data_IF_815181806653
#
_entry.id   IF_815181806653
#
_cell.length_a   1.000
_cell.length_b   1.000
_cell.length_c   1.000
_cell.angle_alpha   90.00
_cell.angle_beta   90.00
_cell.angle_gamma   90.00
#
_symmetry.space_group_name_H-M   'P 1'
#
loop_
_entity.id
_entity.type
_entity.pdbx_description
1 polymer ?
#
# COMPACT_ATOMS: atom_id res chain seq x y z
N UNK A 1 -7.87 -24.44 -7.33
CA UNK A 1 -8.89 -23.24 -7.45
C UNK A 1 -8.11 -22.29 -8.83
N UNK A 2 -9.14 -21.86 -9.42
CA UNK A 2 -8.52 -20.76 -10.73
C UNK A 2 -8.31 -19.81 -10.45
N UNK A 3 -7.50 -18.92 -10.68
CA UNK A 3 -6.97 -17.77 -10.11
C UNK A 3 -8.16 -16.56 -11.14
N UNK A 4 -8.56 -16.09 -10.51
CA UNK A 4 -9.39 -14.80 -10.77
C UNK A 4 -8.64 -14.00 -12.21
N UNK A 5 -9.65 -13.42 -12.99
CA UNK A 5 -9.64 -12.78 -14.32
C UNK A 5 -9.64 -11.01 -13.84
N UNK A 6 -9.21 -11.24 -12.47
CA UNK A 6 -9.15 -9.66 -12.69
C UNK A 6 -8.42 -9.23 -11.03
N UNK A 7 -8.05 -8.51 -10.62
CA UNK A 7 -7.05 -7.98 -9.69
C UNK A 7 -7.71 -6.40 -9.36
N UNK A 8 -7.55 -5.99 -7.71
CA UNK A 8 -7.92 -4.67 -7.20
C UNK A 8 -7.20 -3.87 -6.82
N UNK A 9 -6.98 -2.78 -7.12
CA UNK A 9 -6.33 -1.81 -6.34
C UNK A 9 -6.84 -0.83 -5.84
N UNK A 10 -6.60 -0.95 -4.78
CA UNK A 10 -7.70 0.33 -3.44
C UNK A 10 -6.16 1.40 -3.54
N UNK A 11 -7.00 2.38 -3.55
CA UNK A 11 -6.43 4.06 -2.70
C UNK A 11 -6.82 3.59 -1.06
N UNK A 12 -5.98 4.06 -0.23
CA UNK A 12 -6.25 4.13 1.03
C UNK A 12 -6.74 5.44 1.08
N UNK A 13 -6.79 6.74 0.89
CA UNK A 13 -7.29 8.15 1.70
C UNK A 13 -8.41 8.31 0.98
N UNK A 14 -9.68 8.41 1.93
CA UNK A 14 -10.88 8.42 1.35
C UNK A 14 -11.61 7.42 0.87
N UNK A 15 -11.00 6.25 0.79
CA UNK A 15 -11.79 4.55 0.32
C UNK A 15 -11.15 3.65 1.89
N UNK A 16 -10.25 3.47 2.38
CA UNK A 16 -10.03 2.61 3.16
C UNK A 16 -9.64 3.58 4.33
N UNK A 17 -9.11 4.33 4.41
CA UNK A 17 -9.21 5.71 5.58
C UNK A 17 -10.00 6.65 5.28
N UNK A 18 -10.43 7.88 6.20
CA UNK A 18 -11.02 9.16 6.33
C UNK A 18 -10.12 9.89 7.19
N UNK A 19 -9.12 10.42 6.70
CA UNK A 19 -8.48 11.16 8.21
C UNK A 19 -7.85 9.83 8.99
N UNK A 20 -7.96 10.35 10.13
CA UNK A 20 -7.52 9.46 11.31
C UNK A 20 -8.33 8.53 11.37
N UNK A 21 -9.90 8.18 10.41
CA UNK A 21 -11.26 7.46 10.87
C UNK A 21 -10.71 6.17 9.82
N UNK A 22 -11.12 5.05 10.25
CA UNK A 22 -11.66 4.02 9.44
C UNK A 22 -12.85 4.19 8.80
N UNK A 23 -12.73 3.32 7.53
CA UNK A 23 -14.32 3.81 7.13
C UNK A 23 -14.59 2.07 6.85
N UNK A 24 -15.66 2.12 8.02
CA UNK A 24 -16.33 0.23 8.38
C UNK A 24 -16.43 -0.30 7.43
N UNK A 25 -17.40 0.27 6.19
CA UNK A 25 -17.71 -0.80 4.77
C UNK A 25 -15.95 -1.14 4.25
N UNK A 26 -15.09 -1.09 4.74
CA UNK A 26 -13.59 -1.21 3.64
C UNK A 26 -13.44 -2.46 4.03
N UNK A 27 -13.51 -3.10 5.60
CA UNK A 27 -13.00 -4.42 6.09
C UNK A 27 -13.89 -5.13 5.50
N UNK A 28 -15.61 -5.45 5.55
CA UNK A 28 -16.02 -6.65 5.22
C UNK A 28 -15.69 -6.47 3.23
N UNK A 29 -15.56 -5.84 2.78
CA UNK A 29 -15.56 -5.78 1.56
C UNK A 29 -14.27 -6.74 0.60
N UNK A 30 -12.79 -5.75 1.63
CA UNK A 30 -11.36 -6.45 1.42
C UNK A 30 -11.53 -8.02 1.77
N UNK A 31 -11.87 -8.31 3.02
CA UNK A 31 -12.12 -9.68 3.75
C UNK A 31 -12.59 -10.34 2.83
N UNK A 32 -13.63 -10.41 1.47
CA UNK A 32 -14.41 -10.76 0.72
C UNK A 32 -13.75 -10.79 -0.35
N UNK A 33 -12.75 -9.63 -0.77
CA UNK A 33 -12.22 -10.49 -1.73
C UNK A 33 -10.97 -11.20 -1.93
N UNK A 34 -10.36 -11.16 -0.94
CA UNK A 34 -9.38 -12.10 -0.27
C UNK A 34 -9.70 -13.35 -0.66
N UNK A 35 -11.03 -13.85 0.30
CA UNK A 35 -11.69 -14.91 0.28
C UNK A 35 -11.66 -15.71 -0.99
N UNK A 36 -11.89 -14.63 -1.80
CA UNK A 36 -12.16 -15.39 -2.94
C UNK A 36 -11.07 -15.39 -3.84
N UNK A 37 -9.89 -15.11 -3.25
CA UNK A 37 -8.84 -15.24 -4.26
C UNK A 37 -8.46 -14.35 -5.25
N UNK A 38 -8.80 -13.10 -4.93
CA UNK A 38 -8.80 -12.10 -5.67
C UNK A 38 -7.75 -10.96 -5.19
N UNK A 39 -6.37 -10.82 -6.17
CA UNK A 39 -5.65 -10.22 -5.93
C UNK A 39 -5.90 -9.02 -5.56
N UNK A 40 -5.52 -8.15 -4.71
CA UNK A 40 -5.42 -6.59 -4.10
C UNK A 40 -4.40 -5.89 -3.87
N UNK A 41 -4.11 -5.28 -4.02
CA UNK A 41 -2.72 -4.23 -3.79
C UNK A 41 -3.84 -2.90 -3.60
N UNK A 42 -3.13 -2.22 -2.34
CA UNK A 42 -2.93 -0.83 -2.14
C UNK A 42 -2.15 0.09 -2.44
N UNK A 43 -2.35 1.37 -2.71
CA UNK A 43 -1.84 2.37 -3.58
C UNK A 43 -2.10 3.75 -2.53
N UNK A 44 -1.11 4.40 -2.24
CA UNK A 44 -1.67 5.80 -1.58
C UNK A 44 -0.19 6.83 -2.25
N UNK A 45 -0.34 8.38 -1.89
CA UNK A 45 0.77 9.10 -2.26
C UNK A 45 0.81 9.38 -1.28
N UNK A 46 0.58 8.84 -0.13
CA UNK A 46 1.77 8.86 1.05
C UNK A 46 3.03 8.57 1.15
N UNK A 47 3.83 9.26 1.87
CA UNK A 47 5.48 8.95 2.18
C UNK A 47 6.04 7.98 3.15
N UNK A 48 6.24 6.83 3.06
CA UNK A 48 6.12 5.87 4.48
C UNK A 48 7.14 4.48 3.90
N UNK A 49 7.53 4.07 5.39
CA UNK A 49 7.97 2.72 4.61
C UNK A 49 7.13 1.71 4.69
N UNK A 50 6.77 1.20 3.42
CA UNK A 50 5.60 -0.10 2.86
C UNK A 50 5.69 -1.03 4.16
N UNK A 51 6.22 -1.55 4.47
CA UNK A 51 6.27 -2.72 5.92
C UNK A 51 5.27 -1.84 7.12
N UNK A 52 5.54 -0.63 7.50
CA UNK A 52 4.47 -0.07 8.15
C UNK A 52 3.29 0.48 8.09
N UNK A 53 3.07 0.37 6.80
CA UNK A 53 1.67 0.53 6.44
C UNK A 53 0.55 -1.08 6.18
N UNK A 54 1.48 -1.69 5.70
CA UNK A 54 1.16 -3.12 5.10
C UNK A 54 0.66 -3.32 6.72
N UNK A 55 1.30 -3.21 8.43
CA UNK A 55 1.23 -3.30 9.46
C UNK A 55 -0.35 -2.87 9.92
N UNK A 56 -0.41 -1.45 9.80
CA UNK A 56 -1.44 -0.79 10.08
C UNK A 56 -2.72 -1.31 9.04
N UNK A 57 -2.55 -1.29 7.67
CA UNK A 57 -3.64 -1.90 7.27
C UNK A 57 -3.74 -3.71 7.71
N UNK A 58 -2.83 -4.29 7.84
CA UNK A 58 -3.29 -5.34 8.14
C UNK A 58 -4.29 -5.61 9.89
N UNK A 59 -3.52 -4.48 11.18
CA UNK A 59 -4.56 -4.57 12.28
C UNK A 59 -5.90 -4.20 11.92
N UNK A 60 -6.34 -2.97 10.69
CA UNK A 60 -7.87 -2.49 10.58
C UNK A 60 -8.66 -3.09 9.73
N UNK A 61 -7.61 -3.71 8.76
CA UNK A 61 -8.45 -5.19 8.05
C UNK A 61 -9.21 -6.48 8.80
N UNK A 62 -7.89 -6.38 9.65
CA UNK A 62 -8.28 -8.10 10.59
C UNK A 62 -7.58 -9.35 9.32
N UNK A 63 -6.55 -8.63 8.45
CA UNK A 63 -6.06 -9.51 7.93
C UNK A 63 -4.49 -9.46 6.96
N UNK A 64 -3.99 -10.21 6.88
CA UNK A 64 -2.64 -10.17 6.81
C UNK A 64 -1.88 -9.47 5.75
N UNK A 65 -1.75 -8.29 5.45
CA UNK A 65 -1.24 -7.59 4.29
C UNK A 65 -0.04 -7.68 4.18
N UNK A 66 0.51 -7.89 3.08
CA UNK A 66 2.04 -8.03 2.82
C UNK A 66 2.71 -6.97 2.00
N UNK A 67 3.96 -6.22 2.59
CA UNK A 67 4.46 -5.36 2.17
C UNK A 67 4.66 -4.89 0.67
N UNK A 68 4.74 -5.69 -0.27
CA UNK A 68 4.46 -6.13 -1.57
C UNK A 68 3.31 -5.94 -2.19
N UNK A 69 2.43 -6.42 -1.27
CA UNK A 69 1.05 -5.69 -1.30
C UNK A 69 0.51 -3.91 -1.47
N UNK A 70 1.60 -3.10 -0.99
CA UNK A 70 1.32 -1.73 -0.51
C UNK A 70 2.61 -1.23 -1.52
N UNK A 71 1.92 -0.28 -2.57
CA UNK A 71 2.41 0.98 -3.56
C UNK A 71 2.29 1.97 -2.52
N UNK A 72 3.68 3.11 -2.34
CA UNK A 72 2.93 4.47 -1.95
C UNK A 72 3.89 5.30 -3.19
N UNK A 73 4.15 6.40 -2.65
CA UNK A 73 4.53 7.46 -3.90
C UNK A 73 5.70 7.38 -4.42
N UNK A 74 7.08 7.01 -3.36
CA UNK A 74 7.99 6.49 -3.53
C UNK A 74 8.86 5.19 -3.82
N UNK A 75 7.97 4.24 -3.83
CA UNK A 75 8.17 2.59 -4.36
C UNK A 75 8.25 2.52 -5.79
N UNK A 76 8.06 3.24 -6.92
CA UNK A 76 8.59 3.70 -7.80
C UNK A 76 10.16 3.57 -7.85
N UNK A 77 10.27 4.73 -6.97
CA UNK A 77 12.05 5.05 -7.18
C UNK A 77 12.90 3.92 -6.85
N UNK A 78 12.39 2.44 -6.47
CA UNK A 78 13.29 1.06 -6.68
C UNK A 78 13.74 1.27 -7.91
N UNK A 79 12.86 1.22 -9.08
CA UNK A 79 13.11 0.59 -10.54
C UNK A 79 14.07 2.33 -11.16
N UNK A 80 14.21 3.15 -10.82
CA UNK A 80 14.76 4.39 -11.39
C UNK A 80 16.43 3.92 -11.26
N UNK A 81 16.69 2.54 -11.55
CA UNK A 81 18.00 2.58 -11.44
C UNK A 81 19.15 3.01 -12.21
N UNK A 82 18.64 4.00 -12.83
CA UNK A 82 19.75 4.66 -14.07
C UNK A 82 20.25 5.94 -12.77
N UNK A 83 19.50 6.11 -11.92
CA UNK A 83 19.95 7.81 -10.69
C UNK A 83 20.55 6.59 -9.66
N UNK A 84 20.58 6.14 -9.21
CA UNK A 84 21.03 5.20 -7.58
C UNK A 84 22.12 5.57 -7.87
N UNK A 85 23.12 5.56 -8.97
CA UNK A 85 24.94 6.36 -8.92
C UNK A 85 24.85 7.51 -9.23
N UNK A 86 24.31 8.47 -9.29
CA UNK A 86 23.89 9.91 -9.21
C UNK A 86 23.78 10.73 -7.88
N UNK A 87 24.30 12.08 -7.78
CA UNK A 87 23.51 13.34 -6.72
C UNK A 87 22.48 13.18 -7.05
N UNK A 88 21.41 12.51 -5.99
CA UNK A 88 19.97 13.21 -6.06
C UNK A 88 19.66 13.68 -4.49
N UNK A 89 19.31 14.85 -4.84
CA UNK A 89 18.29 15.71 -4.03
C UNK A 89 16.70 14.82 -3.40
N UNK A 90 17.23 14.39 -2.42
CA UNK A 90 15.29 13.89 -1.32
C UNK A 90 15.28 15.03 -0.71
N UNK A 91 13.82 14.99 -1.43
CA UNK A 91 13.31 16.20 -0.55
C UNK A 91 11.96 15.69 0.24
N UNK A 92 11.56 15.49 1.17
CA UNK A 92 9.98 14.64 2.07
C UNK A 92 10.24 15.04 3.60
N UNK A 93 9.21 14.12 3.88
CA UNK A 93 8.95 14.32 5.70
C UNK A 93 9.71 12.90 6.05
N UNK A 94 10.16 12.98 7.12
CA UNK A 94 11.14 11.51 7.86
C UNK A 94 12.29 11.47 7.65
N UNK A 95 12.54 10.08 7.51
CA UNK A 95 14.16 9.55 7.36
C UNK A 95 14.47 9.51 5.96
N UNK A 96 15.43 9.79 5.23
CA UNK A 96 16.06 9.71 3.68
C UNK A 96 16.46 8.32 3.46
N UNK A 97 17.11 7.90 4.67
CA UNK A 97 16.67 6.48 4.72
C UNK A 97 15.86 5.64 4.38
N UNK A 98 14.43 6.05 4.44
CA UNK A 98 13.13 5.17 4.90
C UNK A 98 12.59 5.49 3.13
N UNK A 99 13.11 6.39 2.28
CA UNK A 99 12.59 6.75 1.46
C UNK A 99 13.44 6.22 0.35
#
# INVERSE_FOLDING_TARGET
>A
MEASNFACFFDIDGVITKGSNFITAAKPAIQTLIQLNVPVVFVSNTCMVESDKAKQLSAVLGVTIHPEQVVLAQTPMRTLTDFHNKHVLVSGQGQAEDI
#
